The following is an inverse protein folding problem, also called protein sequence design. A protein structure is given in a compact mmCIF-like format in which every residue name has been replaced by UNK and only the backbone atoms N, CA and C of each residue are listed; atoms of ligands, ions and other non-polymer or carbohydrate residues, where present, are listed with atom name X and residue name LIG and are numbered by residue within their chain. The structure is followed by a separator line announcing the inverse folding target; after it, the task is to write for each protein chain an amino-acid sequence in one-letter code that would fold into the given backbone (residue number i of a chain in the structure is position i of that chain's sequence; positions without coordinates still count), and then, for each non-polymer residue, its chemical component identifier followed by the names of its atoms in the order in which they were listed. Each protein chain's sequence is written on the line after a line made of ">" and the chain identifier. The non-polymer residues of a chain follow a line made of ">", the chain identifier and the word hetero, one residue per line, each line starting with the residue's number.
data_IF_915775591112
#
_entry.id   IF_915775591112
#
_cell.length_a   1.000
_cell.length_b   1.000
_cell.length_c   1.000
_cell.angle_alpha   90.00
_cell.angle_beta   90.00
_cell.angle_gamma   90.00
#
_symmetry.space_group_name_H-M   'P 1'
#
loop_
_entity.id
_entity.type
_entity.pdbx_description
1 polymer ?
#
# COMPACT_ATOMS: atom_id res chain seq x y z
N UNK A 1 -17.11 1.68 -7.46
CA UNK A 1 -16.55 0.47 -7.40
C UNK A 1 -15.07 0.79 -6.46
N UNK A 2 -14.96 -0.09 -6.16
CA UNK A 2 -13.64 -0.11 -5.75
C UNK A 2 -12.55 -1.11 -6.50
N UNK A 3 -10.81 -0.18 -6.08
CA UNK A 3 -10.10 -0.51 -7.30
C UNK A 3 -8.95 -0.81 -5.91
N UNK A 4 -8.54 -2.07 -6.53
CA UNK A 4 -7.40 -2.42 -5.93
C UNK A 4 -5.80 -2.87 -7.01
N UNK A 5 -4.71 -2.94 -6.45
CA UNK A 5 -3.41 -2.59 -7.32
C UNK A 5 -2.90 -4.05 -6.78
N UNK A 6 -2.33 -4.93 -7.74
CA UNK A 6 -1.42 -6.55 -7.36
C UNK A 6 0.14 -5.43 -8.06
N UNK A 7 0.70 -5.15 -7.03
CA UNK A 7 2.25 -5.11 -7.53
C UNK A 7 3.01 -5.90 -7.62
N UNK A 8 3.83 -6.27 -8.91
CA UNK A 8 4.59 -6.97 -9.33
C UNK A 8 5.53 -7.50 -8.06
N UNK A 9 5.88 -7.11 -7.56
CA UNK A 9 6.94 -7.00 -6.28
C UNK A 9 6.72 -6.91 -4.77
N UNK A 10 6.72 -8.19 -3.87
CA UNK A 10 6.46 -8.40 -2.99
C UNK A 10 5.20 -8.85 -2.22
N UNK A 11 3.92 -9.19 -3.56
CA UNK A 11 3.30 -10.04 -3.79
C UNK A 11 1.90 -9.51 -2.17
N UNK A 12 1.71 -7.93 -1.92
CA UNK A 12 1.07 -7.14 -0.91
C UNK A 12 -0.28 -6.99 -1.70
N UNK A 13 -1.22 -6.75 -1.49
CA UNK A 13 -1.84 -5.96 -2.00
C UNK A 13 -2.51 -4.45 -1.63
N UNK A 14 -2.68 -4.07 -2.58
CA UNK A 14 -2.55 -2.24 -2.45
C UNK A 14 -4.16 -2.02 -2.70
N UNK A 15 -4.78 -1.82 -1.69
CA UNK A 15 -6.59 -0.92 -1.58
C UNK A 15 -6.49 0.52 -1.80
N UNK A 16 -6.89 0.70 -2.90
CA UNK A 16 -6.59 2.49 -3.40
C UNK A 16 -8.28 2.88 -3.16
N UNK A 17 -9.52 1.52 -3.30
CA UNK A 17 -10.68 2.42 -2.78
C UNK A 17 -11.57 3.01 -4.54
N UNK A 18 -12.12 3.87 -4.30
CA UNK A 18 -13.33 4.28 -5.04
C UNK A 18 -12.38 5.11 -6.70
N UNK A 19 -11.30 4.99 -6.37
CA UNK A 19 -9.73 5.48 -7.57
C UNK A 19 -10.16 7.08 -7.98
N UNK A 20 -11.08 8.10 -6.43
CA UNK A 20 -10.42 9.27 -6.24
C UNK A 20 -9.56 9.72 -5.66
N UNK A 21 -9.19 10.78 -6.00
CA UNK A 21 -7.86 11.54 -5.32
C UNK A 21 -6.43 10.41 -5.86
N UNK A 22 -6.53 9.74 -6.98
CA UNK A 22 -5.38 8.43 -7.22
C UNK A 22 -4.26 9.16 -7.32
N UNK A 23 -4.20 10.92 -7.93
CA UNK A 23 -2.72 11.08 -7.60
C UNK A 23 -1.81 11.58 -6.22
N UNK A 24 -2.59 12.08 -5.96
CA UNK A 24 -2.45 12.09 -3.66
C UNK A 24 -2.18 10.68 -3.00
N UNK A 25 -3.25 9.87 -3.97
CA UNK A 25 -3.32 8.13 -2.97
C UNK A 25 -1.77 7.55 -3.36
N UNK A 26 -1.27 7.94 -4.84
CA UNK A 26 0.13 7.45 -5.61
C UNK A 26 1.57 7.92 -5.02
N UNK A 27 1.17 8.89 -5.08
CA UNK A 27 2.15 9.82 -3.94
C UNK A 27 2.76 9.24 -2.36
N UNK A 28 1.39 9.37 -1.58
CA UNK A 28 1.58 8.88 -0.27
C UNK A 28 1.80 7.34 -0.01
N UNK A 29 1.79 6.22 -1.48
CA UNK A 29 2.40 5.58 -1.58
C UNK A 29 3.67 5.01 -1.86
N UNK A 30 3.83 5.90 -2.79
CA UNK A 30 5.63 5.95 -3.50
C UNK A 30 6.44 6.50 -1.73
N UNK A 31 6.03 7.83 -0.96
CA UNK A 31 6.31 8.26 0.13
C UNK A 31 7.19 7.17 0.85
N UNK A 32 5.41 6.37 1.31
CA UNK A 32 5.96 4.69 2.56
C UNK A 32 6.94 4.10 1.87
N UNK A 33 6.66 3.33 -0.01
CA UNK A 33 8.04 2.82 -0.08
C UNK A 33 9.03 3.33 -0.08
N UNK A 34 9.15 4.70 -0.58
CA UNK A 34 10.59 5.23 0.08
C UNK A 34 11.31 5.19 1.48
N UNK A 35 10.01 5.18 2.88
CA UNK A 35 10.33 5.68 3.75
C UNK A 35 10.14 4.67 4.53
N UNK A 36 8.79 4.35 4.72
CA UNK A 36 8.30 3.47 5.23
C UNK A 36 8.86 1.99 5.16
N UNK A 37 9.05 1.96 4.79
CA UNK A 37 9.75 0.29 3.75
C UNK A 37 11.00 0.33 3.39
N UNK A 38 11.78 1.00 4.23
CA UNK A 38 13.22 1.59 3.85
C UNK A 38 14.16 0.32 4.75
N UNK A 39 14.45 -0.19 4.25
CA UNK A 39 15.24 -2.05 4.45
C UNK A 39 15.00 -2.86 3.84
N UNK A 40 14.26 -3.29 2.30
CA UNK A 40 14.21 -3.97 1.28
C UNK A 40 13.35 -5.11 2.10
N UNK A 41 12.05 -4.90 2.96
CA UNK A 41 11.31 -5.84 3.59
C UNK A 41 10.11 -5.87 2.46
N UNK A 42 10.36 -5.93 1.45
CA UNK A 42 9.02 -5.84 0.52
C UNK A 42 7.60 -6.76 0.98
N UNK A 43 8.02 -7.87 2.06
CA UNK A 43 7.02 -8.98 2.23
C UNK A 43 6.36 -8.92 3.12
N UNK A 44 6.96 -7.70 3.97
CA UNK A 44 6.61 -7.45 5.33
C UNK A 44 5.08 -7.56 5.63
N UNK A 45 4.04 -6.58 4.53
CA UNK A 45 2.72 -6.47 4.66
C UNK A 45 1.99 -7.07 3.69
N UNK A 46 1.43 -8.19 4.24
CA UNK A 46 0.37 -8.49 3.14
C UNK A 46 -0.78 -7.40 2.33
N UNK A 47 -1.09 -6.27 2.98
CA UNK A 47 -2.30 -5.62 2.66
C UNK A 47 -1.49 -4.14 3.03
N UNK A 48 -2.03 -3.16 1.97
CA UNK A 48 -1.47 -2.09 1.99
C UNK A 48 -2.74 -1.11 1.70
N UNK A 49 -3.29 -0.34 2.63
CA UNK A 49 -5.24 0.32 2.50
C UNK A 49 -4.68 1.75 2.27
N UNK A 50 -5.11 2.14 1.35
CA UNK A 50 -4.52 4.21 0.70
C UNK A 50 -6.37 4.63 0.46
N UNK A 51 -6.97 3.94 1.25
CA UNK A 51 -8.58 4.28 1.42
C UNK A 51 -8.53 6.13 2.13
N UNK A 52 -7.69 5.92 3.21
CA UNK A 52 -7.73 6.99 4.09
C UNK A 52 -7.12 8.07 3.48
N UNK A 53 -7.37 9.13 3.90
CA UNK A 53 -6.81 10.50 3.08
C UNK A 53 -5.57 10.52 3.89
N UNK A 54 -5.21 10.58 5.40
CA UNK A 54 -4.35 10.69 6.01
C UNK A 54 -3.56 9.94 6.16
N UNK A 55 -3.81 8.65 6.67
CA UNK A 55 -3.25 7.18 6.78
C UNK A 55 -2.86 6.02 5.90
N UNK A 56 -1.68 5.76 6.31
CA UNK A 56 -1.44 4.63 5.54
C UNK A 56 -2.03 3.26 6.79
N UNK A 57 -3.09 2.19 6.45
CA UNK A 57 -2.96 1.31 7.17
C UNK A 57 -2.67 -0.27 6.89
N UNK A 58 -1.82 -0.67 7.35
CA UNK A 58 -0.52 -2.12 6.92
C UNK A 58 -1.51 -2.94 7.69
N UNK A 59 -1.38 -4.22 6.91
CA UNK A 59 -1.95 -5.67 7.68
C UNK A 59 -0.36 -5.94 7.73
N UNK A 60 0.14 -6.60 9.07
CA UNK A 60 1.56 -7.28 8.56
C UNK A 60 1.02 -8.52 8.16
N UNK A 61 1.73 -9.28 7.42
CA UNK A 61 1.84 -10.98 6.89
C UNK A 61 2.32 -11.56 8.29
N UNK A 62 1.16 -12.29 8.59
CA UNK A 62 1.37 -12.99 9.77
C UNK A 62 1.63 -14.65 9.50
N UNK A 63 2.26 -15.65 8.28
CA UNK A 63 2.86 -16.42 7.70
C UNK A 63 4.14 -16.47 8.42
N UNK A 64 4.66 -17.67 9.29
CA UNK A 64 5.40 -18.00 10.11
C UNK A 64 6.62 -18.45 8.64
#
# INVERSE_FOLDING_TARGET
>A
GQFELLPRVGGQVVLIGDGSALKQRFNKLKQFYEHGMAGGDWRRYERIDLRFTDQIVCTQRSTP
#
